data_IF_674384493660
#
_entry.id   IF_674384493660
#
_cell.length_a   1.000
_cell.length_b   1.000
_cell.length_c   1.000
_cell.angle_alpha   90.00
_cell.angle_beta   90.00
_cell.angle_gamma   90.00
#
_symmetry.space_group_name_H-M   'P 1'
#
loop_
_entity.id
_entity.type
_entity.pdbx_description
1 polymer ?
#
# COMPACT_ATOMS: atom_id res chain seq x y z
N UNK A 1 -40.99 -21.73 -59.63
CA UNK A 1 -40.20 -21.42 -58.44
C UNK A 1 -40.89 -19.95 -57.64
N UNK A 2 -41.45 -20.95 -56.41
CA UNK A 2 -42.10 -19.81 -55.78
C UNK A 2 -41.35 -19.29 -54.43
N UNK A 3 -40.90 -18.11 -54.20
CA UNK A 3 -41.14 -17.99 -53.00
C UNK A 3 -41.95 -17.18 -52.28
N UNK A 4 -42.40 -18.00 -50.99
CA UNK A 4 -43.50 -17.27 -50.46
C UNK A 4 -43.80 -18.11 -49.02
N UNK A 5 -43.96 -17.06 -47.91
CA UNK A 5 -44.35 -17.26 -46.39
C UNK A 5 -43.26 -17.62 -45.33
N UNK A 6 -42.42 -16.43 -45.09
CA UNK A 6 -42.31 -16.37 -43.52
C UNK A 6 -43.19 -16.57 -42.66
N UNK A 7 -42.71 -17.81 -41.38
CA UNK A 7 -43.33 -17.94 -40.49
C UNK A 7 -42.53 -16.82 -39.20
N UNK A 8 -43.52 -15.65 -38.94
CA UNK A 8 -43.90 -14.63 -38.17
C UNK A 8 -44.07 -14.92 -36.69
N UNK A 9 -43.69 -16.67 -36.38
CA UNK A 9 -44.13 -16.81 -34.75
C UNK A 9 -42.83 -17.29 -34.30
N UNK A 10 -41.59 -17.65 -35.22
CA UNK A 10 -40.88 -18.02 -33.95
C UNK A 10 -39.52 -17.32 -33.33
N UNK A 11 -39.83 -16.08 -34.13
CA UNK A 11 -38.81 -14.67 -33.46
C UNK A 11 -39.13 -14.12 -31.51
N UNK A 12 -40.55 -14.17 -31.41
CA UNK A 12 -40.67 -13.76 -30.21
C UNK A 12 -40.45 -14.38 -28.96
N UNK A 13 -40.11 -15.94 -28.98
CA UNK A 13 -39.42 -16.60 -27.54
C UNK A 13 -38.00 -16.48 -27.43
N UNK A 14 -37.10 -16.11 -28.03
CA UNK A 14 -35.72 -15.91 -27.85
C UNK A 14 -35.32 -14.75 -27.64
N UNK A 15 -35.99 -13.54 -27.61
CA UNK A 15 -35.52 -12.50 -27.52
C UNK A 15 -35.97 -12.11 -26.41
N UNK A 16 -36.42 -12.88 -24.73
CA UNK A 16 -36.52 -12.59 -23.79
C UNK A 16 -35.74 -13.60 -22.81
N UNK A 17 -34.70 -14.12 -23.64
CA UNK A 17 -33.90 -15.23 -22.39
C UNK A 17 -32.17 -14.72 -23.02
N UNK A 18 -32.12 -13.18 -23.48
CA UNK A 18 -30.89 -12.90 -23.76
C UNK A 18 -30.47 -11.41 -23.03
N UNK A 19 -31.32 -11.60 -21.85
CA UNK A 19 -31.42 -9.96 -20.87
C UNK A 19 -30.93 -10.31 -19.62
N UNK A 20 -30.27 -11.42 -19.02
CA UNK A 20 -29.96 -11.61 -17.69
C UNK A 20 -28.48 -12.11 -17.90
N UNK A 21 -27.49 -12.24 -18.92
CA UNK A 21 -26.17 -12.38 -18.79
C UNK A 21 -25.76 -11.82 -19.32
N UNK A 22 -25.63 -10.19 -18.84
CA UNK A 22 -25.22 -8.95 -19.01
C UNK A 22 -23.86 -9.22 -18.54
N UNK A 23 -22.90 -9.46 -19.42
CA UNK A 23 -21.36 -9.86 -19.05
C UNK A 23 -20.76 -8.36 -17.99
N UNK A 24 -20.86 -8.40 -17.26
CA UNK A 24 -19.98 -7.61 -16.37
C UNK A 24 -18.27 -8.29 -17.09
N UNK A 25 -17.83 -7.49 -18.53
CA UNK A 25 -16.71 -7.44 -18.46
C UNK A 25 -16.16 -6.33 -17.12
N UNK A 26 -15.53 -7.25 -16.29
CA UNK A 26 -14.85 -6.06 -15.26
C UNK A 26 -13.57 -5.92 -16.14
N UNK A 27 -13.44 -4.98 -16.42
CA UNK A 27 -12.52 -4.67 -17.52
C UNK A 27 -11.03 -4.04 -16.45
N UNK A 28 -10.82 -5.23 -15.52
CA UNK A 28 -9.35 -5.06 -14.76
C UNK A 28 -8.88 -3.98 -15.63
N UNK A 29 -9.26 -2.80 -15.63
CA UNK A 29 -8.07 -1.50 -15.44
C UNK A 29 -7.07 -1.78 -14.58
N UNK A 30 -5.54 -1.91 -15.06
CA UNK A 30 -4.55 -2.11 -14.44
C UNK A 30 -4.62 -1.13 -13.41
N UNK A 31 -4.84 -1.25 -11.99
CA UNK A 31 -4.49 0.06 -11.09
C UNK A 31 -3.36 0.05 -10.83
N UNK A 32 -2.55 1.12 -11.83
CA UNK A 32 -1.43 1.46 -11.16
C UNK A 32 -1.41 2.21 -10.44
N UNK A 33 -1.28 2.48 -9.44
CA UNK A 33 -1.11 3.65 -8.25
C UNK A 33 -0.78 4.96 -8.99
N UNK A 34 -1.24 5.52 -9.67
CA UNK A 34 -0.35 6.74 -10.68
C UNK A 34 -1.39 7.47 -10.85
N UNK A 35 -1.83 8.51 -9.45
CA UNK A 35 -2.68 9.40 -9.58
C UNK A 35 -1.93 10.35 -10.39
N UNK A 36 -2.95 11.35 -11.44
CA UNK A 36 -2.41 12.17 -11.99
C UNK A 36 -2.61 13.40 -11.05
N UNK A 37 -1.44 14.11 -11.92
CA UNK A 37 -1.34 15.59 -10.99
C UNK A 37 -2.41 16.55 -11.98
N UNK A 38 -2.98 17.36 -11.43
CA UNK A 38 -3.66 18.55 -11.91
C UNK A 38 -2.74 19.86 -11.43
N UNK A 39 -2.26 20.31 -12.62
CA UNK A 39 -1.08 21.87 -12.44
C UNK A 39 -1.94 22.77 -13.41
N UNK A 40 -1.99 23.91 -13.13
CA UNK A 40 -2.14 25.19 -13.86
C UNK A 40 -0.93 25.96 -13.83
N UNK A 41 -0.59 26.73 -14.82
CA UNK A 41 0.37 27.99 -15.11
C UNK A 41 0.11 28.68 -16.07
N UNK A 42 0.74 30.07 -15.93
CA UNK A 42 0.26 31.42 -16.55
C UNK A 42 1.58 32.00 -17.18
N UNK A 43 1.73 32.08 -17.90
CA UNK A 43 2.88 32.73 -18.66
C UNK A 43 2.66 34.26 -19.61
N UNK A 44 3.12 35.22 -18.91
CA UNK A 44 3.06 36.50 -19.60
C UNK A 44 3.74 36.22 -21.41
N UNK A 45 3.13 37.17 -22.66
CA UNK A 45 3.52 36.74 -23.58
C UNK A 45 4.29 38.27 -24.11
N UNK A 46 5.66 37.96 -24.50
CA UNK A 46 6.26 39.00 -25.27
C UNK A 46 6.69 39.08 -26.55
N UNK A 47 6.40 40.14 -27.00
CA UNK A 47 6.23 40.52 -28.37
C UNK A 47 5.30 39.84 -29.57
N UNK A 48 4.00 39.59 -28.67
CA UNK A 48 3.29 38.75 -29.17
C UNK A 48 3.56 37.23 -29.64
N UNK A 49 4.04 36.82 -29.00
CA UNK A 49 4.72 35.39 -29.62
C UNK A 49 3.89 34.22 -28.10
N UNK A 50 2.55 34.11 -28.72
CA UNK A 50 1.55 33.29 -27.75
C UNK A 50 2.04 31.39 -27.59
N UNK A 51 2.67 31.06 -28.82
CA UNK A 51 3.37 30.09 -28.72
C UNK A 51 4.56 29.37 -28.36
N UNK A 52 5.18 30.53 -27.96
CA UNK A 52 6.60 30.72 -26.75
C UNK A 52 5.82 30.77 -25.52
N UNK A 53 5.27 31.67 -25.53
CA UNK A 53 4.52 31.65 -24.00
C UNK A 53 4.11 30.81 -23.44
N UNK A 54 3.21 29.89 -24.33
CA UNK A 54 2.23 28.79 -23.81
C UNK A 54 3.43 27.31 -24.03
N UNK A 55 4.53 27.36 -24.85
CA UNK A 55 5.52 26.25 -24.50
C UNK A 55 6.48 26.74 -22.83
N UNK A 56 6.69 27.48 -22.36
CA UNK A 56 7.28 27.77 -20.76
C UNK A 56 6.04 27.53 -20.05
N UNK A 57 4.72 27.99 -20.28
CA UNK A 57 3.74 27.48 -19.34
C UNK A 57 3.62 26.08 -18.97
N UNK A 58 3.55 25.21 -20.59
CA UNK A 58 3.85 24.14 -20.25
C UNK A 58 5.07 23.43 -19.14
N UNK A 59 5.87 23.88 -19.37
CA UNK A 59 7.37 23.91 -18.84
C UNK A 59 7.17 23.84 -17.35
N UNK A 60 6.67 24.94 -17.07
CA UNK A 60 6.48 25.62 -15.73
C UNK A 60 5.37 24.87 -14.84
N UNK A 61 4.00 24.05 -15.47
CA UNK A 61 3.55 23.26 -15.11
C UNK A 61 3.93 22.20 -14.95
N UNK A 62 4.85 21.32 -15.61
CA UNK A 62 5.69 20.01 -15.71
C UNK A 62 6.73 20.56 -14.24
N UNK A 63 7.31 21.37 -14.33
CA UNK A 63 7.93 21.65 -13.18
C UNK A 63 7.15 21.88 -11.77
N UNK A 64 5.98 22.25 -11.62
CA UNK A 64 5.00 22.53 -10.76
C UNK A 64 4.90 20.91 -9.95
N UNK A 65 4.30 20.36 -11.04
CA UNK A 65 3.54 18.50 -10.68
C UNK A 65 5.11 17.53 -10.12
N UNK A 66 6.37 18.05 -10.45
CA UNK A 66 7.21 17.22 -9.74
C UNK A 66 7.77 18.02 -8.39
N UNK A 67 7.59 19.32 -8.42
CA UNK A 67 7.51 19.87 -6.94
C UNK A 67 6.59 19.27 -5.97
N UNK A 68 4.87 19.25 -6.54
CA UNK A 68 3.66 18.79 -5.49
C UNK A 68 4.39 17.57 -4.98
N UNK A 69 4.77 16.50 -6.15
CA UNK A 69 4.91 14.79 -5.83
C UNK A 69 6.16 15.23 -5.10
N UNK A 70 7.38 15.76 -4.85
CA UNK A 70 8.07 15.78 -3.90
C UNK A 70 8.08 16.29 -2.48
N UNK A 71 6.97 17.55 -2.04
CA UNK A 71 6.39 17.91 -1.30
C UNK A 71 5.63 16.96 -1.07
N UNK A 72 4.81 16.67 -1.42
CA UNK A 72 3.76 15.03 -0.77
C UNK A 72 4.74 13.99 -0.46
N UNK A 73 5.78 13.38 -0.97
CA UNK A 73 6.49 12.40 -0.31
C UNK A 73 7.44 12.52 0.78
N UNK A 74 8.08 13.71 0.45
CA UNK A 74 9.12 13.89 1.52
C UNK A 74 8.43 14.93 3.07
N UNK A 75 7.37 15.79 2.48
CA UNK A 75 7.11 16.61 3.73
C UNK A 75 8.04 17.61 3.49
N UNK A 76 6.79 19.02 3.42
CA UNK A 76 7.46 19.96 3.83
C UNK A 76 8.86 21.03 4.21
N UNK A 77 9.10 20.44 5.60
CA UNK A 77 10.14 20.61 6.04
C UNK A 77 11.29 20.10 5.28
N UNK A 78 11.69 18.95 5.05
CA UNK A 78 12.62 17.93 4.57
C UNK A 78 12.91 18.34 2.85
N UNK A 79 11.89 18.87 2.40
CA UNK A 79 11.99 19.29 1.27
C UNK A 79 13.17 20.96 1.26
N UNK A 80 12.47 22.00 2.40
CA UNK A 80 13.14 22.68 1.98
C UNK A 80 14.83 23.07 2.77
N UNK A 81 14.89 21.42 3.59
CA UNK A 81 16.39 21.19 4.15
C UNK A 81 16.78 21.05 3.59
N UNK A 82 16.60 20.22 2.47
CA UNK A 82 17.22 19.87 1.20
C UNK A 82 17.24 20.76 -0.15
N UNK A 83 16.81 21.98 -0.23
CA UNK A 83 16.03 22.51 -1.07
C UNK A 83 17.34 22.84 -2.48
N UNK A 84 18.51 22.66 -1.91
CA UNK A 84 19.47 22.66 -2.89
C UNK A 84 19.59 21.37 -4.04
N UNK A 85 19.13 20.54 -3.31
CA UNK A 85 19.26 19.19 -4.10
C UNK A 85 17.72 19.01 -5.12
N UNK A 86 16.73 19.05 -4.35
CA UNK A 86 15.15 19.40 -4.89
C UNK A 86 15.21 20.29 -6.25
N UNK A 87 16.04 21.69 -5.68
CA UNK A 87 16.21 22.03 -7.11
C UNK A 87 17.08 22.12 -8.74
N UNK A 88 17.83 20.96 -7.91
CA UNK A 88 18.78 19.96 -9.23
C UNK A 88 17.75 18.88 -9.85
N UNK A 89 17.07 18.56 -9.25
CA UNK A 89 15.62 17.72 -9.50
C UNK A 89 14.39 18.28 -10.33
N UNK A 90 14.46 19.51 -9.90
CA UNK A 90 13.16 20.51 -10.39
C UNK A 90 14.00 20.97 -12.01
N UNK A 91 14.86 21.13 -12.13
CA UNK A 91 15.52 21.53 -13.16
C UNK A 91 16.00 20.84 -14.61
N UNK A 92 15.34 19.87 -13.79
CA UNK A 92 15.26 18.67 -14.98
C UNK A 92 13.85 17.90 -14.91
N UNK A 93 12.46 18.46 -14.68
CA UNK A 93 11.53 17.90 -14.35
C UNK A 93 11.15 17.07 -15.60
N UNK A 94 11.40 17.22 -17.05
CA UNK A 94 10.81 16.84 -18.26
C UNK A 94 11.14 14.99 -18.12
N UNK A 95 12.29 14.75 -17.53
CA UNK A 95 13.13 13.25 -17.15
C UNK A 95 12.62 12.75 -16.33
N UNK A 96 11.13 13.31 -15.73
CA UNK A 96 10.38 12.62 -14.55
C UNK A 96 9.09 12.66 -14.93
N UNK A 97 8.67 12.96 -16.46
CA UNK A 97 6.98 13.45 -16.66
C UNK A 97 7.11 11.78 -17.51
N UNK A 98 6.13 10.85 -17.35
CA UNK A 98 5.65 9.80 -18.65
C UNK A 98 4.71 10.17 -19.18
N UNK A 99 4.04 11.12 -19.00
CA UNK A 99 3.08 11.91 -19.84
C UNK A 99 2.27 12.83 -19.16
N UNK A 100 2.00 13.79 -20.46
CA UNK A 100 0.50 14.81 -19.82
C UNK A 100 -0.80 14.87 -20.70
N UNK A 101 -0.89 15.40 -20.25
CA UNK A 101 -2.38 16.05 -21.70
C UNK A 101 -3.01 17.40 -20.92
N UNK A 102 -3.52 18.00 -21.66
CA UNK A 102 -3.79 19.22 -22.20
C UNK A 102 -5.56 19.03 -21.23
N UNK A 103 -5.76 19.69 -20.10
CA UNK A 103 -7.24 20.18 -19.42
C UNK A 103 -7.80 21.39 -20.23
N UNK A 104 -6.68 22.21 -20.02
CA UNK A 104 -7.33 23.48 -20.68
C UNK A 104 -5.89 23.92 -21.22
N UNK A 105 -5.69 24.72 -22.52
CA UNK A 105 -4.79 26.02 -22.85
C UNK A 105 -5.66 26.90 -23.73
N UNK A 106 -5.55 28.18 -22.65
CA UNK A 106 -5.85 29.51 -23.58
C UNK A 106 -5.40 30.58 -23.66
N UNK A 107 -4.70 31.31 -24.50
CA UNK A 107 -4.49 32.28 -24.84
C UNK A 107 -5.77 33.65 -24.80
N UNK A 108 -4.80 34.63 -24.07
CA UNK A 108 -5.74 35.98 -24.11
C UNK A 108 -5.20 36.90 -24.56
N UNK A 109 -5.39 37.64 -25.49
CA UNK A 109 -4.54 38.40 -26.40
C UNK A 109 -5.12 39.94 -25.91
N UNK A 110 -5.94 40.25 -24.55
CA UNK A 110 -5.91 41.66 -24.31
C UNK A 110 -4.55 41.81 -23.21
N UNK A 111 -4.91 40.15 -22.15
CA UNK A 111 -3.90 40.72 -21.16
C UNK A 111 -2.67 40.12 -21.95
N UNK A 112 -2.55 39.71 -22.68
CA UNK A 112 -0.80 39.27 -23.35
C UNK A 112 -0.32 37.92 -22.61
N UNK A 113 -1.55 37.05 -21.85
CA UNK A 113 -1.13 36.04 -20.79
C UNK A 113 -1.44 34.63 -22.27
N UNK A 114 -0.78 33.63 -21.60
CA UNK A 114 -1.03 32.15 -22.40
C UNK A 114 -1.10 31.07 -20.78
N UNK A 115 -2.20 30.65 -20.44
CA UNK A 115 -2.31 29.53 -19.50
C UNK A 115 -2.71 28.42 -19.99
N UNK A 116 -2.04 27.48 -19.41
CA UNK A 116 -2.55 25.76 -19.52
C UNK A 116 -2.43 25.50 -18.19
N UNK A 117 -3.58 24.50 -18.16
CA UNK A 117 -3.43 23.33 -16.96
C UNK A 117 -3.79 22.29 -17.64
N UNK A 118 -2.78 21.14 -16.77
CA UNK A 118 -2.51 20.22 -17.31
C UNK A 118 -2.64 19.45 -16.37
N UNK A 119 -3.10 17.67 -16.83
CA UNK A 119 -3.20 16.56 -16.18
C UNK A 119 -1.80 15.73 -16.14
N UNK A 120 -0.60 15.80 -15.33
CA UNK A 120 0.33 15.07 -15.56
C UNK A 120 0.99 13.66 -15.02
N UNK A 121 1.42 12.78 -15.75
CA UNK A 121 1.78 11.43 -15.09
C UNK A 121 2.92 11.44 -14.77
N UNK A 122 3.64 10.90 -13.86
CA UNK A 122 4.99 11.35 -13.32
C UNK A 122 5.62 9.97 -13.15
N UNK A 123 7.00 9.73 -13.64
CA UNK A 123 7.77 8.17 -13.41
C UNK A 123 7.97 7.89 -11.96
N UNK A 124 7.41 7.77 -11.18
CA UNK A 124 7.43 6.92 -9.73
C UNK A 124 9.08 6.61 -9.20
N UNK A 125 9.18 5.61 -10.06
CA UNK A 125 10.45 4.73 -10.08
C UNK A 125 11.58 5.63 -10.32
N UNK A 126 11.87 6.50 -11.04
CA UNK A 126 12.32 7.51 -11.50
C UNK A 126 12.95 8.61 -10.31
N UNK A 127 11.62 9.29 -9.91
CA UNK A 127 11.49 9.34 -8.56
C UNK A 127 12.63 9.23 -7.76
N UNK A 128 11.67 8.01 -6.80
CA UNK A 128 12.11 7.33 -5.57
C UNK A 128 13.66 6.95 -5.84
N UNK A 129 13.89 6.41 -6.85
CA UNK A 129 15.75 6.12 -7.31
C UNK A 129 16.68 7.45 -7.24
N UNK A 130 15.95 8.80 -7.63
CA UNK A 130 16.72 9.71 -7.61
C UNK A 130 17.05 10.12 -6.28
N UNK A 131 15.43 9.87 -5.40
CA UNK A 131 15.78 10.21 -4.14
C UNK A 131 16.77 9.40 -3.11
N UNK A 132 16.40 8.52 -3.55
CA UNK A 132 17.14 7.03 -2.94
C UNK A 132 18.68 7.07 -2.75
N UNK A 133 19.16 7.85 -4.52
CA UNK A 133 20.51 7.81 -4.97
C UNK A 133 21.32 9.27 -3.93
N UNK A 134 20.31 10.00 -3.36
CA UNK A 134 20.36 11.17 -2.53
C UNK A 134 20.43 10.96 -0.74
N UNK A 135 20.31 9.69 -0.98
CA UNK A 135 20.13 9.46 0.76
C UNK A 135 18.66 9.76 1.31
N UNK A 136 17.80 9.57 0.55
CA UNK A 136 16.20 10.06 0.85
C UNK A 136 15.70 8.86 0.53
N UNK A 137 15.11 7.84 1.45
CA UNK A 137 14.54 6.61 0.97
C UNK A 137 12.86 7.15 0.78
N UNK A 138 12.81 7.45 -0.42
CA UNK A 138 11.45 7.85 -1.07
C UNK A 138 10.11 6.66 -0.68
N UNK A 139 9.40 7.24 0.14
CA UNK A 139 8.30 6.46 0.70
C UNK A 139 8.00 6.01 2.37
N UNK A 140 7.80 7.42 3.29
CA UNK A 140 7.83 7.03 4.59
C UNK A 140 6.26 8.02 5.02
N UNK A 141 6.10 8.94 4.17
CA UNK A 141 4.92 9.76 4.29
C UNK A 141 4.12 9.84 3.37
N UNK A 142 3.05 9.61 3.02
CA UNK A 142 1.91 9.45 2.11
C UNK A 142 1.14 8.13 1.99
N UNK A 143 1.42 7.14 2.26
CA UNK A 143 0.73 5.79 2.20
C UNK A 143 1.02 4.70 3.31
N UNK A 144 0.07 4.22 4.26
CA UNK A 144 0.03 3.51 4.90
C UNK A 144 0.30 2.01 4.40
N UNK A 145 0.88 1.55 3.38
CA UNK A 145 1.44 0.23 3.12
C UNK A 145 1.60 -0.78 4.03
N UNK A 146 1.41 -1.35 3.66
CA UNK A 146 1.94 -3.29 4.08
C UNK A 146 2.16 -4.19 2.94
N UNK A 147 3.07 -5.05 3.49
CA UNK A 147 3.74 -5.82 2.28
C UNK A 147 3.48 -7.17 3.61
N UNK A 148 2.37 -8.44 2.76
CA UNK A 148 2.35 -9.61 3.96
C UNK A 148 3.35 -10.77 3.06
N UNK A 149 4.30 -11.27 3.52
CA UNK A 149 5.06 -12.34 2.91
C UNK A 149 4.83 -13.53 4.03
N UNK A 150 4.21 -14.81 3.54
CA UNK A 150 3.75 -15.97 3.66
C UNK A 150 4.78 -17.03 3.44
N UNK A 151 5.51 -17.81 4.33
CA UNK A 151 6.29 -19.02 3.64
C UNK A 151 5.09 -20.35 4.52
N UNK A 152 4.53 -20.94 3.33
CA UNK A 152 3.57 -21.75 3.62
C UNK A 152 4.21 -23.02 3.48
N UNK A 153 3.96 -23.73 3.94
CA UNK A 153 4.16 -25.43 4.02
C UNK A 153 2.59 -26.35 4.38
N UNK A 154 2.39 -26.63 2.89
CA UNK A 154 0.75 -26.95 3.12
C UNK A 154 0.51 -28.34 2.67
N UNK A 155 -0.46 -29.30 3.10
CA UNK A 155 -0.44 -30.15 2.25
C UNK A 155 -1.26 -30.14 1.19
N UNK A 156 -1.47 -29.38 0.14
CA UNK A 156 -1.46 -29.15 -1.55
C UNK A 156 -0.60 -28.42 -2.65
N UNK A 157 0.56 -27.77 -1.29
CA UNK A 157 1.82 -27.16 -2.43
C UNK A 157 2.63 -28.15 -2.35
N UNK A 158 3.31 -28.37 -3.76
CA UNK A 158 4.63 -29.14 -3.75
C UNK A 158 5.77 -28.07 -3.28
N UNK A 159 6.60 -28.97 -2.52
CA UNK A 159 7.90 -27.97 -2.12
C UNK A 159 8.64 -27.97 -3.36
N UNK A 160 8.53 -27.84 -4.06
CA UNK A 160 8.96 -27.06 -5.42
C UNK A 160 8.53 -26.00 -5.56
N UNK A 161 7.33 -25.49 -5.40
CA UNK A 161 6.96 -24.11 -5.62
C UNK A 161 8.41 -22.73 -5.41
N UNK A 162 8.35 -22.10 -6.35
CA UNK A 162 9.13 -20.98 -6.15
C UNK A 162 8.28 -19.63 -5.54
N UNK A 163 9.13 -19.59 -4.04
CA UNK A 163 8.29 -18.49 -3.64
C UNK A 163 8.16 -16.87 -4.12
N UNK A 164 8.98 -17.01 -5.07
CA UNK A 164 8.23 -15.67 -6.06
C UNK A 164 6.87 -16.17 -7.04
N UNK A 165 6.68 -17.03 -7.30
CA UNK A 165 5.94 -17.14 -8.60
C UNK A 165 4.35 -17.22 -7.87
N UNK A 166 4.55 -17.90 -6.81
CA UNK A 166 2.97 -18.70 -6.23
C UNK A 166 2.64 -18.00 -4.85
N UNK A 167 1.34 -17.52 -4.63
CA UNK A 167 1.04 -16.51 -3.57
C UNK A 167 0.22 -17.50 -2.68
N UNK A 168 0.85 -18.34 -1.58
CA UNK A 168 0.06 -19.32 -0.79
C UNK A 168 -1.34 -18.55 -0.34
N UNK A 169 -2.25 -19.81 0.05
CA UNK A 169 -3.68 -19.97 0.82
C UNK A 169 -3.61 -18.26 1.84
N UNK A 170 -3.13 -18.54 2.93
CA UNK A 170 -2.47 -17.60 4.02
C UNK A 170 -2.44 -16.23 3.60
N UNK A 171 -1.31 -15.94 2.95
CA UNK A 171 -1.26 -14.47 2.40
C UNK A 171 -2.29 -13.95 1.37
N UNK A 172 -2.65 -14.78 0.59
CA UNK A 172 -3.77 -14.46 -0.01
C UNK A 172 -5.36 -13.95 0.84
N UNK A 173 -5.41 -15.31 1.52
CA UNK A 173 -6.72 -14.77 2.33
C UNK A 173 -6.45 -13.41 3.15
N UNK A 174 -5.13 -13.20 4.16
CA UNK A 174 -4.80 -11.74 4.59
C UNK A 174 -4.71 -11.04 3.73
N UNK A 175 -3.88 -10.70 2.87
CA UNK A 175 -4.19 -9.68 1.47
C UNK A 175 -5.54 -9.20 1.09
N UNK A 176 -6.78 -10.20 1.11
CA UNK A 176 -7.90 -9.61 0.84
C UNK A 176 -8.52 -9.36 2.00
N UNK A 177 -8.73 -9.60 2.91
CA UNK A 177 -8.96 -9.03 4.32
C UNK A 177 -8.57 -7.56 4.42
N UNK A 178 -7.15 -7.58 4.30
CA UNK A 178 -6.57 -5.92 4.69
C UNK A 178 -6.94 -5.28 3.48
N UNK A 179 -7.12 -5.32 2.44
CA UNK A 179 -7.73 -4.84 1.19
C UNK A 179 -9.30 -4.19 1.61
N UNK A 180 -10.08 -5.19 1.80
CA UNK A 180 -11.34 -5.41 2.29
C UNK A 180 -11.36 -4.10 3.54
N UNK A 181 -10.25 -4.09 4.56
CA UNK A 181 -10.55 -3.02 5.74
C UNK A 181 -9.89 -1.26 5.07
N UNK A 182 -9.84 -1.43 3.91
CA UNK A 182 -8.61 -0.40 3.13
C UNK A 182 -7.60 -0.48 3.50
N UNK A 183 -6.71 -1.01 3.17
CA UNK A 183 -5.32 -0.98 3.97
C UNK A 183 -4.64 -1.72 2.49
N UNK A 184 -3.74 -0.61 1.91
CA UNK A 184 -3.12 -1.18 0.53
C UNK A 184 -2.08 -2.17 0.68
N UNK A 185 -1.53 -2.76 -0.10
CA UNK A 185 -1.34 -4.47 0.43
C UNK A 185 -0.32 -4.41 -0.86
N UNK A 186 1.29 -4.25 -0.87
CA UNK A 186 2.05 -4.12 -1.80
C UNK A 186 1.91 -6.26 -2.39
N UNK A 187 1.92 -6.19 -3.79
CA UNK A 187 2.18 -7.72 -4.42
C UNK A 187 3.39 -7.77 -3.89
N UNK A 188 3.66 -9.37 -3.67
CA UNK A 188 5.11 -10.06 -3.62
C UNK A 188 5.19 -9.95 -5.04
N UNK A 189 5.23 -10.54 -5.93
CA UNK A 189 6.07 -10.34 -7.06
C UNK A 189 6.60 -9.29 -7.62
N UNK A 190 6.30 -8.20 -7.46
CA UNK A 190 6.89 -6.48 -7.95
C UNK A 190 8.18 -6.27 -7.04
N UNK A 191 8.41 -7.47 -6.16
CA UNK A 191 9.33 -7.16 -5.10
C UNK A 191 10.62 -8.67 -5.58
N UNK A 192 10.46 -9.64 -6.71
CA UNK A 192 10.84 -10.53 -6.68
C UNK A 192 12.97 -10.06 -7.09
N UNK A 193 12.69 -8.99 -8.05
CA UNK A 193 14.38 -8.26 -7.79
C UNK A 193 15.28 -7.82 -7.12
N UNK A 194 13.79 -7.06 -6.30
CA UNK A 194 14.65 -6.14 -4.90
C UNK A 194 15.10 -7.28 -3.40
N UNK A 195 14.57 -7.77 -3.54
CA UNK A 195 14.59 -8.73 -1.91
C UNK A 195 14.74 -9.99 -2.53
N UNK A 196 15.71 -10.43 -2.22
CA UNK A 196 15.95 -12.07 -2.13
C UNK A 196 15.26 -13.21 -1.11
N UNK A 197 14.76 -14.12 -1.81
CA UNK A 197 14.36 -15.12 -0.53
C UNK A 197 15.05 -15.91 0.52
N UNK A 198 16.60 -15.48 0.46
CA UNK A 198 17.72 -15.31 1.85
C UNK A 198 16.87 -14.77 2.72
N UNK A 199 16.95 -13.43 2.45
CA UNK A 199 16.61 -12.52 3.11
C UNK A 199 15.24 -12.41 3.55
N UNK A 200 14.16 -12.93 2.76
CA UNK A 200 12.92 -13.23 4.03
C UNK A 200 12.71 -14.47 4.32
N UNK A 201 13.55 -15.48 4.51
CA UNK A 201 13.54 -16.67 5.27
C UNK A 201 14.06 -16.05 6.30
N UNK A 202 15.37 -14.93 6.25
CA UNK A 202 16.21 -14.50 7.63
C UNK A 202 15.00 -13.71 8.27
N UNK A 203 14.62 -13.26 7.60
CA UNK A 203 13.54 -11.59 8.72
C UNK A 203 12.66 -12.71 9.19
N UNK A 204 12.14 -13.87 8.73
CA UNK A 204 10.98 -14.93 9.66
C UNK A 204 11.83 -15.73 10.54
N UNK A 205 13.59 -16.01 10.52
CA UNK A 205 14.01 -16.22 11.62
C UNK A 205 13.95 -15.08 12.63
N UNK A 206 13.29 -14.03 12.76
CA UNK A 206 13.41 -13.24 13.76
C UNK A 206 15.39 -12.04 13.27
N UNK A 207 15.65 -12.18 11.73
CA UNK A 207 16.90 -11.18 11.57
C UNK A 207 15.88 -9.98 11.47
N UNK A 208 15.98 -8.65 12.59
CA UNK A 208 15.51 -7.76 12.67
C UNK A 208 16.00 -6.95 11.74
N UNK A 209 16.90 -6.73 11.09
CA UNK A 209 17.87 -5.89 10.07
C UNK A 209 17.38 -6.20 8.87
N UNK A 210 17.25 -7.72 8.54
CA UNK A 210 16.10 -8.00 7.14
C UNK A 210 14.66 -7.52 7.32
N UNK A 211 14.21 -7.49 8.18
CA UNK A 211 12.62 -6.97 8.00
C UNK A 211 13.22 -5.65 8.00
N UNK A 212 13.46 -4.80 8.88
CA UNK A 212 13.62 -3.03 7.72
C UNK A 212 14.32 -3.27 6.89
N UNK A 213 15.32 -3.87 6.07
CA UNK A 213 15.71 -3.90 5.04
C UNK A 213 14.79 -4.47 3.96
N UNK A 214 13.71 -5.28 4.54
CA UNK A 214 12.37 -5.31 3.42
C UNK A 214 11.89 -4.36 3.00
N UNK A 215 11.41 -3.70 4.56
CA UNK A 215 10.11 -2.94 4.48
C UNK A 215 11.06 -0.85 3.75
N UNK A 216 12.14 -1.07 3.81
CA UNK A 216 12.87 -0.35 3.14
C UNK A 216 12.78 -0.38 1.55
N UNK A 217 13.27 -1.60 1.39
CA UNK A 217 12.98 -2.10 -0.03
C UNK A 217 11.91 -2.32 -0.63
N UNK A 218 10.74 -2.20 -0.26
CA UNK A 218 9.50 -1.83 -0.55
C UNK A 218 9.00 -0.95 -0.52
N UNK A 219 8.96 -0.14 0.10
CA UNK A 219 8.74 1.06 0.40
C UNK A 219 7.52 1.16 1.09
N UNK A 220 7.32 0.38 1.82
CA UNK A 220 5.85 -0.03 2.81
C UNK A 220 6.32 0.75 4.19
N UNK A 221 5.48 1.42 4.92
CA UNK A 221 5.28 1.02 6.44
C UNK A 221 5.36 0.09 7.39
N UNK A 222 4.97 -0.89 6.67
CA UNK A 222 4.53 -2.19 7.98
C UNK A 222 5.13 -3.34 7.21
N UNK A 223 5.92 -4.38 7.73
CA UNK A 223 6.37 -5.56 7.18
C UNK A 223 5.73 -6.80 8.19
N UNK A 224 4.25 -7.35 7.25
CA UNK A 224 4.17 -9.00 8.23
C UNK A 224 5.33 -9.76 7.18
N UNK A 225 5.85 -10.50 7.95
CA UNK A 225 6.73 -11.70 7.73
C UNK A 225 5.93 -12.88 8.68
N UNK A 226 5.96 -13.90 8.15
CA UNK A 226 5.15 -15.25 8.92
C UNK A 226 5.39 -16.95 8.26
N UNK A 227 5.20 -17.78 8.84
CA UNK A 227 4.77 -19.20 8.33
C UNK A 227 3.41 -19.91 8.84
N UNK A 228 2.94 -20.14 7.58
CA UNK A 228 1.96 -21.00 7.90
C UNK A 228 2.09 -22.73 7.13
N UNK A 229 1.40 -23.20 8.27
CA UNK A 229 1.60 -24.95 7.92
C UNK A 229 -0.15 -25.56 8.26
N UNK A 230 -0.22 -26.34 7.50
CA UNK A 230 -1.02 -27.52 7.48
C UNK A 230 -0.63 -29.06 7.96
N UNK A 231 -1.37 -29.99 8.49
CA UNK A 231 -1.49 -30.96 8.71
C UNK A 231 -2.60 -31.73 8.73
N UNK A 232 -2.72 -32.34 8.71
CA UNK A 232 -4.05 -34.05 8.92
C UNK A 232 -3.58 -34.81 9.88
N UNK A 233 -4.54 -34.85 10.72
CA UNK A 233 -4.53 -35.59 12.41
C UNK A 233 -5.49 -36.78 11.38
N UNK A 234 -5.30 -38.07 11.42
CA UNK A 234 -6.12 -38.96 11.52
C UNK A 234 -6.16 -40.18 13.14
N UNK A 235 -7.01 -39.29 13.51
CA UNK A 235 -7.53 -40.31 14.67
C UNK A 235 -8.49 -41.37 14.05
N UNK A 236 -7.83 -42.63 14.51
CA UNK A 236 -8.35 -43.79 13.61
C UNK A 236 -9.37 -44.46 14.02
N UNK A 237 -10.41 -43.40 15.02
CA UNK A 237 -11.58 -44.05 15.02
C UNK A 237 -12.33 -42.87 15.23
N UNK A 238 -13.72 -43.16 14.32
CA UNK A 238 -15.06 -42.70 14.21
C UNK A 238 -15.00 -41.17 13.61
N UNK A 239 -15.11 -41.07 12.38
CA UNK A 239 -15.88 -40.46 11.35
C UNK A 239 -14.94 -40.35 9.88
N UNK A 240 -15.96 -40.57 8.89
CA UNK A 240 -15.15 -40.24 7.40
C UNK A 240 -14.65 -38.84 6.97
N UNK A 241 -14.51 -38.37 7.82
CA UNK A 241 -14.06 -36.37 7.79
C UNK A 241 -12.65 -36.32 8.06
N UNK A 242 -11.81 -36.07 7.54
CA UNK A 242 -10.33 -35.99 7.33
C UNK A 242 -10.43 -34.71 8.35
N UNK A 243 -9.69 -34.33 9.31
CA UNK A 243 -10.03 -32.93 10.30
C UNK A 243 -8.41 -32.46 9.82
N UNK A 244 -8.10 -31.63 9.11
CA UNK A 244 -7.23 -30.75 9.08
C UNK A 244 -6.77 -29.68 10.08
N UNK A 245 -5.64 -29.13 10.68
CA UNK A 245 -5.40 -28.34 11.32
C UNK A 245 -4.27 -27.48 10.59
N UNK A 246 -4.58 -26.17 10.57
CA UNK A 246 -3.72 -24.95 9.80
C UNK A 246 -3.24 -23.97 11.04
N UNK A 247 -2.24 -23.89 11.19
CA UNK A 247 -1.32 -23.02 12.00
C UNK A 247 -0.75 -21.97 11.17
N UNK A 248 -0.93 -20.59 11.59
CA UNK A 248 -0.42 -19.15 11.16
C UNK A 248 0.48 -18.70 12.31
N UNK A 249 1.56 -18.32 12.01
CA UNK A 249 2.90 -17.24 12.91
C UNK A 249 3.05 -15.98 12.23
N UNK A 250 3.28 -14.64 12.51
CA UNK A 250 2.90 -13.36 12.25
C UNK A 250 3.81 -12.60 12.84
N UNK A 251 4.20 -11.75 12.33
CA UNK A 251 5.53 -10.60 12.61
C UNK A 251 4.95 -9.73 12.28
N UNK A 252 4.68 -8.53 12.51
CA UNK A 252 4.50 -7.02 11.81
C UNK A 252 5.40 -6.17 12.49
N UNK A 253 6.39 -5.69 11.50
CA UNK A 253 6.86 -4.65 12.45
C UNK A 253 6.59 -3.26 11.52
N UNK A 254 6.85 -2.02 11.94
CA UNK A 254 7.22 -0.61 11.37
C UNK A 254 8.32 -0.62 10.64
N UNK A 255 8.52 -0.49 9.69
CA UNK A 255 10.06 -0.57 8.89
C UNK A 255 10.31 0.91 9.17
N UNK A 256 9.71 2.35 9.21
CA UNK A 256 10.08 3.70 9.57
C UNK A 256 10.31 3.58 11.10
N UNK A 257 9.63 3.17 12.26
CA UNK A 257 9.94 3.16 13.95
C UNK A 257 10.57 2.36 13.78
N UNK A 258 11.13 1.33 12.81
CA UNK A 258 12.26 -0.07 13.53
C UNK A 258 11.54 -0.50 14.42
N UNK A 259 10.63 -1.04 14.91
CA UNK A 259 9.80 -1.55 15.89
C UNK A 259 8.82 -2.71 15.57
N UNK A 260 9.05 -3.74 16.62
CA UNK A 260 7.74 -4.43 16.53
C UNK A 260 6.46 -3.69 16.72
N UNK A 261 5.27 -3.99 15.94
CA UNK A 261 3.74 -3.37 15.61
C UNK A 261 3.21 -4.66 16.30
N UNK A 262 3.08 -5.88 16.06
CA UNK A 262 2.21 -6.84 16.40
C UNK A 262 3.27 -8.09 16.48
N UNK A 263 2.79 -9.41 17.39
CA UNK A 263 3.28 -10.47 16.95
C UNK A 263 1.91 -11.60 17.67
N UNK A 264 1.87 -12.85 16.55
CA UNK A 264 0.40 -13.96 17.06
C UNK A 264 1.16 -14.86 16.47
N UNK A 265 0.02 -15.55 16.96
CA UNK A 265 0.66 -17.19 16.39
C UNK A 265 -0.88 -17.74 17.17
N UNK A 266 -1.70 -18.25 15.86
CA UNK A 266 -2.79 -19.13 16.83
C UNK A 266 -3.05 -20.55 15.26
N UNK A 267 -3.58 -21.08 15.52
CA UNK A 267 -4.61 -22.33 14.61
C UNK A 267 -5.81 -22.20 14.47
N UNK A 268 -6.51 -23.10 13.44
CA UNK A 268 -7.95 -23.81 13.73
C UNK A 268 -7.57 -25.57 13.15
N UNK A 269 -8.93 -25.86 12.83
CA UNK A 269 -9.08 -26.86 12.59
C UNK A 269 -10.42 -26.92 11.78
N UNK A 270 -10.46 -27.67 10.71
CA UNK A 270 -11.98 -28.20 10.03
C UNK A 270 -11.81 -29.46 9.19
N UNK A 271 -12.79 -30.13 9.24
CA UNK A 271 -13.53 -31.39 8.22
C UNK A 271 -14.17 -31.50 7.52
N UNK A 272 -14.45 -30.96 6.63
CA UNK A 272 -14.67 -31.11 5.28
C UNK A 272 -14.61 -31.99 4.39
N UNK A 273 -15.43 -32.38 3.25
CA UNK A 273 -16.06 -34.02 2.93
C UNK A 273 -14.29 -34.82 1.86
N UNK A 274 -13.57 -33.32 1.77
CA UNK A 274 -11.77 -33.50 1.10
C UNK A 274 -10.74 -33.20 1.85
N UNK A 275 -9.25 -33.56 1.70
CA UNK A 275 -8.20 -32.96 2.51
C UNK A 275 -7.91 -31.65 1.90
N UNK A 276 -8.13 -30.66 0.80
CA UNK A 276 -8.52 -29.75 0.29
C UNK A 276 -9.14 -28.93 0.86
N UNK A 277 -10.54 -29.26 0.75
CA UNK A 277 -11.27 -28.20 1.11
C UNK A 277 -11.61 -27.99 3.00
N UNK A 278 -10.91 -28.92 3.47
CA UNK A 278 -10.63 -28.83 4.76
C UNK A 278 -9.23 -27.80 5.19
N UNK A 279 -7.82 -28.00 4.85
CA UNK A 279 -7.01 -27.28 4.44
C UNK A 279 -7.41 -25.82 4.36
N UNK A 280 -8.09 -25.61 2.87
CA UNK A 280 -8.64 -23.78 2.90
C UNK A 280 -9.53 -23.57 3.81
N UNK A 281 -10.47 -24.06 4.78
CA UNK A 281 -11.35 -23.83 5.51
C UNK A 281 -10.81 -23.37 6.75
N UNK A 282 -9.94 -24.67 7.14
CA UNK A 282 -8.92 -24.43 8.63
C UNK A 282 -8.03 -23.04 8.12
N UNK A 283 -7.33 -22.48 6.81
CA UNK A 283 -6.64 -21.53 6.84
C UNK A 283 -7.57 -20.24 6.83
N UNK A 284 -9.00 -20.47 6.54
CA UNK A 284 -9.85 -19.73 6.47
C UNK A 284 -10.26 -18.50 8.13
N UNK A 285 -10.56 -19.74 8.73
CA UNK A 285 -10.78 -19.84 10.08
C UNK A 285 -9.58 -19.70 10.86
N UNK A 286 -8.15 -19.77 10.68
CA UNK A 286 -7.08 -19.12 11.77
C UNK A 286 -6.42 -17.16 11.06
N UNK A 287 -7.50 -17.18 9.69
CA UNK A 287 -6.85 -16.04 8.87
C UNK A 287 -7.77 -15.04 9.38
N UNK A 288 -9.41 -15.32 9.82
CA UNK A 288 -9.80 -14.68 10.21
C UNK A 288 -9.45 -14.14 11.53
N UNK A 289 -9.01 -15.10 12.19
CA UNK A 289 -8.54 -14.98 13.55
C UNK A 289 -7.02 -14.12 13.47
N UNK A 290 -6.58 -13.65 12.58
CA UNK A 290 -5.31 -13.15 12.39
C UNK A 290 -5.40 -11.53 12.29
N UNK A 291 -6.40 -11.27 11.14
CA UNK A 291 -6.92 -10.45 10.90
C UNK A 291 -7.63 -9.23 11.48
N UNK A 292 -8.86 -10.21 12.24
CA UNK A 292 -9.19 -9.60 13.46
C UNK A 292 -8.43 -9.18 14.82
N UNK A 293 -7.14 -9.38 14.84
CA UNK A 293 -6.08 -9.19 15.46
C UNK A 293 -5.28 -7.72 15.06
N UNK A 294 -4.60 -8.25 13.96
CA UNK A 294 -3.61 -7.47 13.19
C UNK A 294 -4.01 -6.06 12.66
N UNK A 295 -5.01 -6.14 12.37
CA UNK A 295 -5.82 -4.48 11.33
C UNK A 295 -6.29 -3.93 12.71
N UNK A 296 -6.87 -3.92 13.14
CA UNK A 296 -6.87 -2.87 14.42
C UNK A 296 -5.47 -2.49 15.15
N UNK A 297 -4.61 -3.56 15.48
CA UNK A 297 -3.39 -2.58 15.32
C UNK A 297 -2.38 -1.83 14.91
N UNK A 298 -2.57 -2.06 13.51
CA UNK A 298 -1.99 -1.68 12.57
C UNK A 298 -2.60 0.07 12.44
N UNK A 299 -3.84 0.03 12.88
CA UNK A 299 -4.53 0.91 12.39
C UNK A 299 -4.46 1.58 13.25
N UNK A 300 -4.19 1.46 14.68
CA UNK A 300 -3.85 2.25 15.67
C UNK A 300 -2.70 2.30 15.87
N UNK A 301 -1.63 2.01 15.72
CA UNK A 301 -0.21 2.53 15.25
C UNK A 301 -0.12 3.45 13.78
N UNK A 302 -1.22 3.59 12.84
CA UNK A 302 -1.33 4.81 12.22
C UNK A 302 -2.08 5.63 12.93
N UNK A 303 -2.84 5.65 13.60
CA UNK A 303 -3.73 6.57 14.09
C UNK A 303 -3.20 8.22 14.44
N UNK A 304 -2.87 9.15 14.31
CA UNK A 304 -2.41 10.30 14.44
C UNK A 304 -2.48 10.78 16.27
N UNK A 305 -0.86 10.44 16.62
CA UNK A 305 -1.04 10.86 18.48
C UNK A 305 -2.21 11.54 18.63
N UNK A 306 -3.21 11.51 19.25
CA UNK A 306 -3.84 12.52 20.18
C UNK A 306 -3.07 12.64 21.64
N UNK A 307 -2.64 11.63 21.84
CA UNK A 307 -2.05 11.48 23.05
C UNK A 307 -0.49 12.53 23.55
N UNK A 308 -0.11 13.39 22.43
CA UNK A 308 0.88 14.48 22.51
C UNK A 308 -0.03 15.25 23.25
N UNK A 309 -0.67 15.99 23.57
CA UNK A 309 -1.53 17.37 24.14
C UNK A 309 -1.44 17.26 25.08
N UNK A 310 -2.06 16.38 26.05
CA UNK A 310 -2.90 15.90 27.03
C UNK A 310 -1.54 15.69 28.33
N UNK A 311 -0.55 15.03 28.00
CA UNK A 311 0.65 14.79 28.66
C UNK A 311 1.46 15.56 29.68
N UNK A 312 1.37 17.15 28.90
CA UNK A 312 1.77 18.26 29.24
C UNK A 312 1.18 19.28 30.31
N UNK A 313 0.50 19.13 30.64
CA UNK A 313 -0.56 19.69 31.41
C UNK A 313 -1.09 18.99 32.94
N UNK A 314 0.02 18.03 33.27
CA UNK A 314 -0.04 17.65 34.95
C UNK A 314 1.18 17.37 35.09
N UNK A 315 1.80 18.90 35.36
CA UNK A 315 3.51 19.28 36.80
C UNK A 315 2.07 19.29 37.90
N UNK A 316 2.21 18.45 39.06
CA UNK A 316 1.56 18.96 40.19
C UNK A 316 2.49 19.98 40.63
N UNK A 317 2.35 20.42 41.36
CA UNK A 317 2.65 21.69 42.03
C UNK A 317 3.37 21.52 43.06
N UNK A 318 4.76 21.46 43.13
CA UNK A 318 5.65 21.45 44.06
C UNK A 318 5.33 21.39 45.70
N UNK A 319 5.21 20.95 46.87
CA UNK A 319 4.60 21.60 47.78
C UNK A 319 5.58 22.22 48.16
N UNK A 320 5.50 23.83 48.49
CA UNK A 320 6.47 24.76 49.58
C UNK A 320 6.49 24.19 50.75
N UNK A 321 7.39 23.54 51.06
CA UNK A 321 7.88 23.16 52.76
C UNK A 321 8.17 24.86 53.62
N UNK A 322 7.18 25.26 53.77
CA UNK A 322 6.98 26.38 55.02
C UNK A 322 7.54 25.69 55.77
N UNK A 323 9.07 25.87 55.86
CA UNK A 323 9.84 25.90 57.20
C UNK A 323 9.68 27.21 58.42
N UNK A 324 9.12 26.81 59.08
CA UNK A 324 8.48 27.54 60.36
C UNK A 324 9.44 27.06 61.52
N UNK A 325 10.32 27.75 62.47
CA UNK A 325 11.26 27.23 63.64
C UNK A 325 10.43 27.29 64.73
N UNK A 326 11.12 26.14 65.31
CA UNK A 326 11.32 25.97 67.04
C UNK A 326 10.65 25.50 67.89
N UNK A 327 10.27 24.66 68.99
CA UNK A 327 10.94 24.99 70.04
C UNK A 327 12.43 24.35 70.30
N UNK A 328 13.27 25.20 71.43
CA UNK A 328 14.09 24.84 72.19
C UNK A 328 13.40 23.93 73.38
N UNK A 329 13.59 22.67 73.59
CA UNK A 329 13.60 22.30 75.16
C UNK A 329 14.81 21.71 75.64
N UNK A 330 14.86 22.21 76.84
CA UNK A 330 15.56 22.33 78.01
C UNK A 330 15.61 20.70 78.30
N UNK A 331 16.91 20.07 78.26
CA UNK A 331 17.35 19.13 79.61
C UNK A 331 18.64 17.79 79.58
#
# INVERSE_FOLDING_TARGET
MAFKKLNLKFFLGAALAFIVFGQVFISFAQFGFDTPYEVSSEVGVVKNDFVKARKKAVKIALRSSLEQNLRENLGDDEFERNSQEMQRMLKVSDKYVKSYRFLEAYDDPLELVSSVKLEVNLFQEAISRALSRMGFSAGLEGVEQVIILINESSLSLDEESSFWEEVPISEMLLTRSFIEAGIPVVNRSSLRHEISKKMVISAMGGNFSDLVDIGSKAGVDIVIVGNATSSSNTNIEETNAQKVRAGINVKAISSRQSMVVAAKSDFASASENDVFASELEAFRRVGKKMTEFLIPVIQEHWAPSLKNKENQRLVPPVPQVKNSPLPFGDL
#
